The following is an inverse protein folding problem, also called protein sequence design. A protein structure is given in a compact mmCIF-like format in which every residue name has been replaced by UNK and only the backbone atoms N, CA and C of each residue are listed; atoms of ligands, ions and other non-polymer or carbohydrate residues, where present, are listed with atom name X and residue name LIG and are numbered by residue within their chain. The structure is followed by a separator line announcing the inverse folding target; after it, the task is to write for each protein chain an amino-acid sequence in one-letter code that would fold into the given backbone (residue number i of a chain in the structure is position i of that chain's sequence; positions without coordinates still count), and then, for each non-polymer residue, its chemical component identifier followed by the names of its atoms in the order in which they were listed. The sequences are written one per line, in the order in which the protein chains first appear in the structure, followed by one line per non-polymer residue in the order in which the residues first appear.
data_IF_504510231355
#
_entry.id   IF_504510231355
#
_cell.length_a   1.000
_cell.length_b   1.000
_cell.length_c   1.000
_cell.angle_alpha   90.00
_cell.angle_beta   90.00
_cell.angle_gamma   90.00
#
_symmetry.space_group_name_H-M   'P 1'
#
loop_
_entity.id
_entity.type
_entity.pdbx_description
1 polymer ?
#
# COMPACT_ATOMS: atom_id res chain seq x y z
N UNK A 1 3.35 25.30 9.18
CA UNK A 1 4.05 25.21 10.23
C UNK A 1 4.52 24.12 10.52
N UNK A 2 5.82 22.71 9.61
CA UNK A 2 6.19 22.05 9.50
C UNK A 2 7.02 21.85 10.62
N UNK A 3 7.40 20.68 11.49
CA UNK A 3 8.01 20.55 12.84
C UNK A 3 8.78 19.13 11.74
N UNK A 4 9.64 19.95 11.22
CA UNK A 4 10.95 19.02 10.61
C UNK A 4 11.95 18.38 11.84
N UNK A 5 11.14 17.08 12.36
CA UNK A 5 12.08 16.35 12.81
C UNK A 5 13.54 15.70 12.24
N UNK A 6 14.61 16.69 12.76
CA UNK A 6 15.85 16.39 11.99
C UNK A 6 16.73 14.83 12.71
N UNK A 7 15.61 14.07 12.13
CA UNK A 7 16.80 12.33 12.31
C UNK A 7 15.61 11.24 12.69
N UNK A 8 14.29 11.56 12.16
CA UNK A 8 13.62 10.47 11.53
C UNK A 8 13.68 10.02 10.54
N UNK A 9 13.56 9.13 9.78
CA UNK A 9 13.10 8.33 8.37
C UNK A 9 11.77 8.41 8.07
N UNK A 10 11.34 9.35 6.96
CA UNK A 10 10.62 9.47 6.81
C UNK A 10 9.84 7.94 6.28
N UNK A 11 9.00 7.93 6.76
CA UNK A 11 7.85 6.30 6.78
C UNK A 11 7.49 6.45 4.80
N UNK A 12 7.47 5.18 4.06
CA UNK A 12 6.87 5.64 3.50
C UNK A 12 6.66 3.84 2.58
N UNK A 13 5.46 3.53 1.84
CA UNK A 13 4.97 2.93 1.29
C UNK A 13 4.50 2.89 -0.45
N UNK A 14 4.52 1.21 -0.83
CA UNK A 14 4.19 1.03 -2.14
C UNK A 14 2.91 1.01 -2.53
N UNK A 15 2.10 1.56 -3.44
CA UNK A 15 0.42 1.70 -3.42
C UNK A 15 0.72 1.11 -5.15
N UNK A 16 -0.37 0.51 -5.81
CA UNK A 16 -0.94 0.07 -6.76
C UNK A 16 -2.40 0.25 -6.78
N UNK A 17 -2.58 1.73 -7.62
CA UNK A 17 -3.73 1.71 -8.32
C UNK A 17 -4.09 1.45 -9.87
N UNK A 18 -5.49 1.22 -9.18
CA UNK A 18 -6.52 0.74 -10.09
C UNK A 18 -8.14 1.00 -10.24
N UNK A 19 -8.08 1.37 -11.07
CA UNK A 19 -10.02 2.23 -11.54
C UNK A 19 -10.43 1.50 -12.25
N UNK A 20 -12.07 1.93 -12.05
CA UNK A 20 -13.55 1.27 -12.53
C UNK A 20 -14.18 2.20 -12.97
N UNK A 21 -14.68 2.54 -14.32
CA UNK A 21 -15.67 3.36 -14.60
C UNK A 21 -17.16 2.34 -14.66
N UNK A 22 -17.30 0.90 -14.20
CA UNK A 22 -18.42 0.20 -14.32
C UNK A 22 -19.16 -0.19 -12.30
N UNK A 23 -18.32 0.68 -11.60
CA UNK A 23 -18.68 0.54 -10.29
C UNK A 23 -18.58 -0.81 -9.78
N UNK A 24 -19.59 -1.32 -9.43
CA UNK A 24 -19.71 -2.73 -8.06
C UNK A 24 -20.01 -3.99 -9.05
N UNK A 25 -19.55 -5.46 -8.35
CA UNK A 25 -20.11 -6.33 -8.65
C UNK A 25 -21.66 -6.30 -7.89
N UNK A 26 -22.51 -7.25 -8.41
CA UNK A 26 -23.94 -7.68 -8.07
C UNK A 26 -23.72 -8.20 -6.11
N UNK A 27 -22.49 -8.59 -6.09
CA UNK A 27 -22.39 -8.41 -4.71
C UNK A 27 -21.62 -7.35 -4.02
N UNK A 28 -21.48 -6.47 -4.68
CA UNK A 28 -20.65 -5.27 -3.65
C UNK A 28 -19.87 -4.65 -3.59
N UNK A 29 -18.65 -5.54 -4.86
CA UNK A 29 -17.62 -5.76 -4.64
C UNK A 29 -16.82 -4.97 -5.78
N UNK A 30 -15.78 -3.87 -5.47
CA UNK A 30 -15.51 -3.04 -6.91
C UNK A 30 -15.16 -3.70 -7.85
N UNK A 31 -14.83 -3.52 -8.85
CA UNK A 31 -14.93 -4.08 -10.21
C UNK A 31 -13.40 -3.47 -10.75
N UNK A 32 -12.75 -4.11 -10.07
CA UNK A 32 -11.41 -4.34 -10.48
C UNK A 32 -10.50 -5.12 -10.00
N UNK A 33 -9.73 -5.36 -11.29
CA UNK A 33 -9.19 -7.42 -10.81
C UNK A 33 -7.41 -7.00 -10.67
N UNK A 34 -6.98 -7.89 -10.19
CA UNK A 34 -5.35 -8.30 -9.80
C UNK A 34 -5.18 -9.97 -10.09
N UNK A 35 -4.83 -9.69 -11.25
CA UNK A 35 -3.62 -11.25 -10.74
C UNK A 35 -3.25 -11.73 -10.27
N UNK A 36 -2.67 -13.52 -9.89
CA UNK A 36 -1.81 -13.81 -9.08
C UNK A 36 -0.74 -13.55 -8.78
N UNK A 37 0.04 -13.25 -9.96
CA UNK A 37 1.11 -13.48 -10.24
C UNK A 37 1.68 -11.62 -9.67
N UNK A 38 0.92 -10.63 -10.19
CA UNK A 38 0.96 -9.28 -9.80
C UNK A 38 0.66 -8.98 -8.17
N UNK A 39 0.01 -10.10 -7.96
CA UNK A 39 -0.38 -10.04 -6.34
C UNK A 39 1.35 -10.48 -5.47
N UNK A 40 1.41 -11.64 -6.06
CA UNK A 40 2.88 -12.05 -5.31
C UNK A 40 4.50 -11.84 -5.66
N UNK A 41 4.03 -10.72 -6.69
CA UNK A 41 5.43 -9.93 -6.57
C UNK A 41 5.39 -8.64 -6.13
N UNK A 42 3.68 -7.86 -5.53
CA UNK A 42 3.33 -6.88 -4.69
C UNK A 42 3.96 -7.28 -3.10
N UNK A 43 3.40 -8.49 -2.82
CA UNK A 43 3.73 -9.14 -1.55
C UNK A 43 5.07 -9.42 -1.27
N UNK A 44 6.25 -9.57 -2.21
CA UNK A 44 7.80 -9.46 -2.57
C UNK A 44 8.08 -8.70 -2.07
N UNK A 45 7.35 -7.53 -1.92
CA UNK A 45 8.21 -6.15 -1.71
C UNK A 45 9.03 -6.22 -0.24
N UNK A 46 10.28 -5.61 0.01
CA UNK A 46 10.25 -5.13 1.51
C UNK A 46 10.30 -3.83 1.80
N UNK A 47 8.47 -3.59 1.43
CA UNK A 47 7.94 -2.56 1.96
C UNK A 47 6.47 -2.55 2.58
N UNK A 48 5.94 -2.06 3.22
CA UNK A 48 4.31 -1.70 3.39
C UNK A 48 3.69 -1.48 1.72
N UNK A 49 2.93 -2.59 1.33
CA UNK A 49 2.45 -2.23 0.06
C UNK A 49 1.10 -2.81 0.20
N UNK A 50 0.12 -1.55 -0.62
CA UNK A 50 -0.92 -1.89 -0.60
C UNK A 50 -1.83 -1.72 -2.10
N UNK A 51 -2.81 -2.04 -2.32
CA UNK A 51 -3.78 -1.82 -3.65
C UNK A 51 -4.83 -0.71 -2.93
N UNK A 52 -4.94 0.24 -4.39
CA UNK A 52 -6.03 1.54 -4.34
C UNK A 52 -6.84 0.80 -5.25
N UNK A 53 -8.35 0.83 -4.74
CA UNK A 53 -9.39 0.89 -5.90
C UNK A 53 -10.24 1.97 -5.89
N UNK A 54 -10.46 2.65 -7.30
CA UNK A 54 -11.26 3.52 -7.39
C UNK A 54 -12.37 3.65 -8.00
N UNK A 55 -13.90 3.54 -7.63
CA UNK A 55 -15.02 4.07 -8.21
C UNK A 55 -14.88 5.32 -8.90
N UNK A 56 -14.58 5.84 -10.25
CA UNK A 56 -14.72 6.81 -10.45
C UNK A 56 -16.04 7.85 -10.61
N UNK A 57 -16.87 7.55 -11.57
CA UNK A 57 -18.06 7.94 -10.98
C UNK A 57 -18.57 8.19 -9.43
N UNK A 58 -18.27 7.64 -8.85
CA UNK A 58 -18.92 7.74 -7.61
C UNK A 58 -17.84 8.45 -6.79
N UNK A 59 -16.49 9.01 -7.14
CA UNK A 59 -15.32 9.59 -6.64
C UNK A 59 -14.73 8.71 -5.25
N UNK A 60 -15.62 7.35 -5.14
CA UNK A 60 -15.05 6.53 -3.87
C UNK A 60 -13.91 5.50 -4.37
N UNK A 61 -12.90 5.76 -3.11
CA UNK A 61 -12.19 5.02 -3.06
C UNK A 61 -11.49 4.14 -2.10
N UNK A 62 -11.36 2.84 -2.01
CA UNK A 62 -10.83 1.64 -0.87
C UNK A 62 -9.64 1.08 -1.36
N UNK A 63 -9.10 0.72 -0.26
CA UNK A 63 -7.88 0.15 0.08
C UNK A 63 -7.51 -1.16 0.75
N UNK A 64 -6.57 -2.07 0.10
CA UNK A 64 -6.52 -3.73 0.74
C UNK A 64 -5.04 -3.44 0.82
N UNK A 65 -4.58 -3.89 1.72
CA UNK A 65 -3.54 -4.97 2.05
C UNK A 65 -2.83 -5.50 1.17
N UNK A 66 -1.48 -5.68 0.52
CA UNK A 66 -0.90 -6.54 -0.23
C UNK A 66 0.53 -6.70 0.34
N UNK A 67 0.61 -7.10 1.74
CA UNK A 67 1.75 -7.53 2.48
C UNK A 67 1.95 -8.99 2.65
N UNK A 68 1.39 -9.67 2.18
CA UNK A 68 1.45 -11.36 2.05
C UNK A 68 0.67 -12.00 2.56
N UNK A 69 -0.29 -11.64 3.36
CA UNK A 69 -1.73 -12.58 3.92
C UNK A 69 -2.29 -13.17 2.64
N UNK A 70 -2.23 -12.87 1.73
CA UNK A 70 -2.52 -13.79 0.53
C UNK A 70 -2.07 -13.33 -0.98
N UNK A 71 -1.54 -14.53 -1.37
CA UNK A 71 -0.67 -14.29 -2.56
C UNK A 71 -2.40 -14.59 -3.57
N UNK A 72 -2.89 -14.95 -3.43
CA UNK A 72 -4.24 -14.90 -4.77
C UNK A 72 -4.28 -13.77 -5.70
N UNK A 73 -4.52 -13.46 -6.48
CA UNK A 73 -5.49 -12.30 -7.07
C UNK A 73 -6.77 -12.57 -6.79
N UNK A 74 -7.31 -11.02 -7.04
CA UNK A 74 -8.81 -11.40 -7.40
C UNK A 74 -9.56 -10.78 -8.48
N UNK A 75 -10.96 -11.13 -8.65
CA UNK A 75 -11.62 -10.48 -9.43
C UNK A 75 -12.86 -9.52 -8.97
N UNK A 76 -12.43 -8.70 -8.18
CA UNK A 76 -13.78 -7.76 -7.24
C UNK A 76 -12.59 -7.47 -6.12
N UNK A 77 -12.57 -6.35 -5.67
CA UNK A 77 -11.48 -5.83 -4.39
C UNK A 77 -12.38 -5.73 -3.46
N UNK A 78 -12.66 -5.70 -2.19
CA UNK A 78 -13.44 -5.50 -1.25
C UNK A 78 -13.54 -4.13 -1.24
N UNK A 79 -14.57 -3.79 -0.36
CA UNK A 79 -15.29 -2.56 -0.36
C UNK A 79 -15.35 -2.38 1.33
N UNK A 80 -14.78 -2.83 2.31
CA UNK A 80 -15.30 -3.02 3.44
C UNK A 80 -14.21 -1.42 4.20
N UNK A 81 -12.88 -0.92 3.72
CA UNK A 81 -12.22 -0.09 4.07
C UNK A 81 -11.94 1.33 2.88
N UNK A 82 -12.95 1.90 3.01
CA UNK A 82 -13.19 3.20 1.99
C UNK A 82 -11.44 4.36 2.64
N UNK A 83 -11.88 5.23 1.86
CA UNK A 83 -10.08 5.75 2.04
C UNK A 83 -10.70 7.09 2.94
N UNK A 84 -11.59 6.85 4.12
CA UNK A 84 -11.64 7.79 5.15
C UNK A 84 -10.65 8.51 5.75
N UNK A 85 -10.57 9.54 6.42
CA UNK A 85 -9.62 10.12 7.65
C UNK A 85 -9.27 8.34 8.45
N UNK A 86 -10.18 7.86 9.19
CA UNK A 86 -9.71 7.28 9.90
C UNK A 86 -9.10 5.47 9.51
N UNK A 87 -9.65 5.62 7.69
CA UNK A 87 -8.56 4.43 7.77
C UNK A 87 -6.91 5.08 7.13
N UNK A 88 -7.11 6.19 7.25
CA UNK A 88 -5.85 6.59 6.48
C UNK A 88 -4.79 6.68 7.69
N UNK A 89 -5.91 7.41 9.04
CA UNK A 89 -4.40 7.39 10.31
C UNK A 89 -4.34 5.78 10.52
N UNK A 90 -5.31 4.67 10.11
CA UNK A 90 -4.76 3.28 10.77
C UNK A 90 -3.54 2.87 9.57
N UNK A 91 -3.42 3.38 8.14
CA UNK A 91 -2.61 3.02 7.55
C UNK A 91 -1.29 4.14 7.71
N UNK A 92 -0.91 4.98 8.10
CA UNK A 92 -0.29 5.94 9.00
C UNK A 92 0.30 5.17 10.04
N UNK A 93 -0.15 4.33 10.63
CA UNK A 93 0.43 3.92 12.49
C UNK A 93 0.63 2.53 11.62
N UNK A 94 0.28 1.54 10.85
CA UNK A 94 0.60 0.92 10.21
C UNK A 94 1.90 1.09 9.47
N UNK A 95 2.24 1.96 8.68
CA UNK A 95 3.56 2.43 7.82
C UNK A 95 4.81 2.53 8.70
N UNK A 96 4.41 3.52 9.95
CA UNK A 96 5.31 3.74 11.09
C UNK A 96 5.42 2.51 11.45
N UNK A 97 4.85 2.07 12.32
CA UNK A 97 5.43 0.56 12.91
C UNK A 97 6.14 -0.44 11.87
N UNK A 98 6.07 -0.50 10.80
CA UNK A 98 6.73 -1.13 9.89
C UNK A 98 8.01 -0.69 9.96
N UNK A 99 8.48 0.62 9.36
CA UNK A 99 9.73 1.53 9.32
C UNK A 99 10.42 1.32 11.02
N UNK A 100 9.68 1.52 11.82
CA UNK A 100 9.76 1.06 13.64
C UNK A 100 10.79 -0.11 13.72
N UNK A 101 10.01 -0.73 13.23
CA UNK A 101 10.28 -2.13 13.15
C UNK A 101 11.41 -3.07 12.41
N UNK A 102 11.58 -2.31 11.50
CA UNK A 102 12.88 -2.97 10.72
C UNK A 102 14.21 -2.10 10.75
N UNK A 103 14.95 -3.35 10.89
CA UNK A 103 16.81 -3.03 10.83
C UNK A 103 17.31 -2.92 9.75
N UNK A 104 17.53 -1.49 9.08
CA UNK A 104 18.31 -1.79 7.68
C UNK A 104 19.98 -1.83 8.07
N UNK A 105 20.12 -3.41 7.14
CA UNK A 105 21.24 -3.84 7.07
C UNK A 105 21.00 -3.95 5.46
N UNK A 106 21.22 -2.90 4.53
CA UNK A 106 21.90 -3.90 3.23
C UNK A 106 23.27 -3.08 2.97
N UNK A 107 23.87 -3.94 3.20
CA UNK A 107 25.75 -3.66 2.68
C UNK A 107 25.64 -2.93 1.07
N UNK A 108 25.61 -2.25 0.80
CA UNK A 108 25.98 -1.79 -0.98
C UNK A 108 27.70 -1.74 -1.28
N UNK A 109 27.82 -1.75 -2.16
CA UNK A 109 29.44 -1.95 -3.08
C UNK A 109 28.97 0.09 -3.22
N UNK A 110 27.96 0.51 -3.84
CA UNK A 110 28.08 1.76 -4.09
C UNK A 110 28.22 2.52 -2.77
N UNK A 111 28.42 2.83 -1.32
CA UNK A 111 28.52 3.75 -0.35
C UNK A 111 29.57 4.73 -0.94
N UNK A 112 29.41 5.94 -0.81
CA UNK A 112 29.98 7.12 -0.63
C UNK A 112 31.55 6.98 -0.20
N UNK A 113 32.40 6.90 -0.69
CA UNK A 113 33.76 6.81 -0.20
C UNK A 113 34.03 7.91 1.41
N UNK A 114 33.21 8.90 1.32
CA UNK A 114 33.55 9.76 2.26
C UNK A 114 32.24 9.51 3.66
N UNK A 115 31.43 8.53 3.97
CA UNK A 115 30.90 7.85 4.87
C UNK A 115 31.68 6.75 5.62
N UNK A 116 32.51 6.20 4.92
CA UNK A 116 34.21 5.60 6.13
C UNK A 116 34.56 6.10 7.04
#
# INVERSE_FOLDING_TARGET
MELFSAGETTPYFLVQVKTTQTGYTVGGRLRVSIGSDEMRRLAGYPAPTYIVGIDEPHQRGYIVSANGESTAGFSGMCTEYPLTPEVLAELHREVEAYWASIRPAVASAFVDPRWR
#
